data_IF_066436304412
#
_entry.id   IF_066436304412
#
_cell.length_a   1.000
_cell.length_b   1.000
_cell.length_c   1.000
_cell.angle_alpha   90.00
_cell.angle_beta   90.00
_cell.angle_gamma   90.00
#
_symmetry.space_group_name_H-M   'P 1'
#
loop_
_entity.id
_entity.type
_entity.pdbx_description
1 polymer ?
#
# COMPACT_ATOMS: atom_id res chain seq x y z
N UNK A 1 -0.60 -15.23 15.48
CA UNK A 1 -1.50 -15.75 15.15
C UNK A 1 -2.16 -14.20 15.53
N UNK A 2 -3.16 -13.26 14.96
CA UNK A 2 -3.93 -12.11 15.52
C UNK A 2 -4.87 -12.39 16.31
N UNK A 3 -5.37 -11.70 17.20
CA UNK A 3 -6.96 -11.96 18.67
C UNK A 3 -7.50 -11.36 17.67
N UNK A 4 -8.96 -11.38 17.83
CA UNK A 4 -9.86 -11.34 17.05
C UNK A 4 -11.44 -11.19 18.07
N UNK A 5 -11.11 -11.99 18.74
CA UNK A 5 -12.42 -11.54 19.92
C UNK A 5 -12.12 -10.30 20.74
N UNK A 6 -10.95 -10.71 21.34
CA UNK A 6 -10.81 -9.53 22.59
C UNK A 6 -9.92 -8.36 21.70
N UNK A 7 -10.20 -7.54 22.04
CA UNK A 7 -10.20 -6.27 21.25
C UNK A 7 -9.31 -5.59 22.22
N UNK A 8 -9.21 -5.75 23.45
CA UNK A 8 -7.57 -5.24 24.06
C UNK A 8 -6.41 -5.66 23.89
N UNK A 9 -6.77 -7.45 23.85
CA UNK A 9 -5.42 -7.54 23.25
C UNK A 9 -5.24 -7.78 21.62
N UNK A 10 -6.01 -7.15 21.23
CA UNK A 10 -5.67 -6.89 20.12
C UNK A 10 -5.11 -5.44 19.75
N UNK A 11 -5.27 -4.39 20.64
CA UNK A 11 -5.08 -3.32 20.94
C UNK A 11 -2.79 -3.28 21.01
N UNK A 12 -3.13 -3.87 21.99
CA UNK A 12 -1.68 -4.41 22.07
C UNK A 12 -0.80 -5.29 21.32
N UNK A 13 -1.28 -6.09 20.73
CA UNK A 13 -0.50 -6.21 19.15
C UNK A 13 -0.37 -5.49 18.15
N UNK A 14 -1.66 -4.44 18.03
CA UNK A 14 -1.46 -3.53 17.13
C UNK A 14 -0.26 -2.46 17.62
N UNK A 15 -0.18 -2.13 18.52
CA UNK A 15 0.65 -1.46 19.34
C UNK A 15 1.92 -1.94 19.08
N UNK A 16 2.62 -2.70 18.75
CA UNK A 16 3.65 -3.52 18.55
C UNK A 16 4.62 -3.22 16.99
N UNK A 17 3.19 -3.13 16.13
CA UNK A 17 3.32 -2.39 14.15
C UNK A 17 4.12 -1.14 13.90
N UNK A 18 3.69 -0.16 15.34
CA UNK A 18 4.35 1.21 15.13
C UNK A 18 5.52 1.41 15.78
N UNK A 19 6.38 1.88 15.42
CA UNK A 19 7.94 2.17 15.66
C UNK A 19 8.27 3.30 16.08
N UNK A 20 8.82 3.33 17.51
CA UNK A 20 9.32 4.12 18.35
C UNK A 20 10.27 5.07 17.50
N UNK A 21 9.81 6.39 17.31
CA UNK A 21 8.74 7.26 18.19
C UNK A 21 7.48 7.21 18.46
N UNK A 22 6.84 6.65 16.92
CA UNK A 22 5.46 7.23 16.87
C UNK A 22 4.73 5.94 18.01
N UNK A 23 3.11 6.26 18.12
CA UNK A 23 2.63 5.74 18.97
C UNK A 23 1.03 5.29 18.42
N UNK A 24 0.63 4.35 18.17
CA UNK A 24 -1.15 3.80 18.11
C UNK A 24 -1.86 4.82 18.55
N UNK A 25 -2.46 5.68 18.04
CA UNK A 25 -3.85 6.29 17.85
C UNK A 25 -5.14 4.96 18.71
N UNK A 26 -5.80 5.60 19.70
CA UNK A 26 -6.69 4.42 20.08
C UNK A 26 -7.72 4.54 19.12
N UNK A 27 -8.05 5.96 18.67
CA UNK A 27 -9.26 6.11 18.10
C UNK A 27 -8.75 5.79 16.45
N UNK A 28 -7.89 5.24 15.67
CA UNK A 28 -7.08 5.00 14.90
C UNK A 28 -7.25 3.38 14.51
N UNK A 29 -7.69 2.16 15.40
CA UNK A 29 -7.78 0.98 15.39
C UNK A 29 -8.93 0.22 14.36
N UNK A 30 -8.44 0.59 12.95
CA UNK A 30 -9.48 -0.08 12.19
C UNK A 30 -9.64 -1.00 11.61
N UNK A 31 -10.49 -2.10 12.68
CA UNK A 31 -10.08 -3.74 12.65
C UNK A 31 -11.02 -4.63 11.70
N UNK A 32 -12.00 -4.00 11.14
CA UNK A 32 -13.03 -4.41 10.34
C UNK A 32 -13.37 -3.11 9.19
N UNK A 33 -14.05 -3.66 7.78
CA UNK A 33 -14.29 -2.69 6.81
C UNK A 33 -15.68 -1.83 7.49
N UNK A 34 -16.06 -2.02 8.35
CA UNK A 34 -16.90 -0.99 9.07
C UNK A 34 -15.79 0.26 10.01
N UNK A 35 -15.36 -0.35 10.91
CA UNK A 35 -14.34 0.47 11.20
C UNK A 35 -13.82 1.59 10.39
N UNK A 36 -13.28 1.05 9.49
CA UNK A 36 -12.74 1.72 8.41
C UNK A 36 -14.07 2.60 7.73
N UNK A 37 -15.04 2.42 7.59
CA UNK A 37 -16.09 3.22 6.93
C UNK A 37 -16.43 4.23 7.90
N UNK A 38 -16.10 3.99 9.38
CA UNK A 38 -16.33 4.86 10.30
C UNK A 38 -15.06 5.77 10.77
N UNK A 39 -14.18 5.39 10.03
CA UNK A 39 -12.55 6.77 9.89
C UNK A 39 -12.41 7.48 8.83
N UNK A 40 -13.75 7.15 8.26
CA UNK A 40 -13.77 8.67 7.04
C UNK A 40 -14.21 9.47 7.58
N UNK A 41 -14.92 9.91 8.95
CA UNK A 41 -15.81 10.91 9.69
C UNK A 41 -14.53 11.17 10.62
N UNK A 42 -13.78 10.35 10.99
CA UNK A 42 -12.41 10.63 11.73
C UNK A 42 -11.77 11.98 11.45
N UNK A 43 -11.82 13.20 12.33
CA UNK A 43 -11.60 14.48 11.98
C UNK A 43 -9.98 14.29 11.82
N UNK A 44 -8.99 13.55 11.85
CA UNK A 44 -7.90 13.17 11.25
C UNK A 44 -7.59 12.60 9.82
N UNK A 45 -8.37 11.54 9.91
CA UNK A 45 -8.66 10.96 8.40
C UNK A 45 -9.35 11.85 7.54
N UNK A 46 -10.58 12.58 7.83
CA UNK A 46 -10.97 13.58 7.14
C UNK A 46 -10.09 15.01 6.95
N UNK A 47 -9.49 15.68 7.75
CA UNK A 47 -8.26 16.36 7.45
C UNK A 47 -7.84 15.78 6.61
N UNK A 48 -6.56 14.75 6.66
CA UNK A 48 -5.67 14.42 5.96
C UNK A 48 -6.55 13.67 4.13
N UNK A 49 -7.67 13.42 4.22
CA UNK A 49 -8.25 13.11 2.97
C UNK A 49 -8.46 14.62 2.01
N UNK A 50 -9.03 15.73 2.66
CA UNK A 50 -9.12 16.94 2.28
C UNK A 50 -7.43 17.52 2.08
N UNK A 51 -6.67 17.07 2.72
CA UNK A 51 -5.62 18.05 2.49
C UNK A 51 -4.63 17.52 0.96
N UNK A 52 -5.01 15.88 0.98
CA UNK A 52 -4.53 15.42 -0.14
C UNK A 52 -4.91 15.29 -1.66
N UNK A 53 -6.48 15.67 -1.44
CA UNK A 53 -7.61 16.11 -2.35
C UNK A 53 -7.42 17.41 -2.84
N UNK A 54 -6.91 18.10 -2.02
CA UNK A 54 -7.27 19.90 -2.35
C UNK A 54 -6.28 20.85 -2.54
N UNK A 55 -4.93 20.17 -1.82
CA UNK A 55 -4.35 21.34 -1.52
C UNK A 55 -2.74 20.59 -1.67
N UNK A 56 -2.12 19.11 -0.99
CA UNK A 56 -1.20 18.62 -1.61
C UNK A 56 -0.79 19.41 -3.20
N UNK A 57 0.42 19.36 -3.42
CA UNK A 57 0.99 20.24 -4.62
C UNK A 57 2.45 19.67 -4.62
N UNK A 58 3.18 18.44 -5.88
CA UNK A 58 4.37 17.83 -5.23
C UNK A 58 5.15 19.04 -6.12
N UNK A 59 6.66 19.18 -5.42
CA UNK A 59 7.52 20.11 -5.84
C UNK A 59 8.93 19.23 -6.19
N UNK A 60 8.90 19.56 -7.50
CA UNK A 60 10.20 18.23 -8.05
C UNK A 60 11.17 19.32 -8.51
N UNK A 61 12.44 19.26 -8.62
CA UNK A 61 13.87 19.83 -9.20
C UNK A 61 13.38 19.84 -10.59
N UNK A 62 13.82 20.54 -11.40
CA UNK A 62 14.11 20.04 -12.97
C UNK A 62 14.28 18.51 -12.98
N UNK A 63 14.08 17.71 -13.99
CA UNK A 63 13.96 16.51 -14.32
C UNK A 63 13.46 15.88 -15.89
N UNK A 64 14.74 15.24 -16.63
CA UNK A 64 13.99 14.74 -17.89
C UNK A 64 12.55 14.02 -18.12
N UNK A 65 12.49 13.73 -16.99
CA UNK A 65 11.44 12.73 -16.72
C UNK A 65 10.77 12.08 -15.11
N UNK A 66 9.45 12.03 -15.00
CA UNK A 66 9.15 12.33 -13.68
C UNK A 66 7.80 10.83 -13.52
N UNK A 67 8.35 10.26 -12.94
CA UNK A 67 7.61 8.59 -12.68
C UNK A 67 6.81 9.30 -11.00
N UNK A 68 5.57 9.27 -11.22
CA UNK A 68 4.74 8.57 -9.97
C UNK A 68 4.72 6.99 -9.72
N UNK A 69 5.41 7.01 -8.57
CA UNK A 69 5.29 5.37 -8.20
C UNK A 69 4.30 5.22 -6.80
N UNK A 70 3.29 4.50 -6.93
CA UNK A 70 2.52 3.84 -5.94
C UNK A 70 3.04 2.80 -5.25
N UNK A 71 3.16 2.97 -4.15
CA UNK A 71 3.09 1.97 -3.21
C UNK A 71 2.48 1.27 -2.22
N UNK A 72 2.21 0.19 -2.13
CA UNK A 72 1.36 -0.29 -0.75
C UNK A 72 1.93 0.15 0.57
N UNK A 73 0.47 0.39 1.58
CA UNK A 73 0.75 0.41 2.98
C UNK A 73 1.45 -0.92 3.47
N UNK A 74 2.23 -1.22 4.28
CA UNK A 74 2.83 -2.28 4.99
C UNK A 74 2.43 -2.20 6.62
N UNK A 75 1.84 -3.47 7.07
CA UNK A 75 1.77 -3.54 8.84
C UNK A 75 2.83 -2.82 9.99
N UNK A 76 3.90 -2.88 8.93
CA UNK A 76 5.00 -1.69 10.01
C UNK A 76 5.32 -0.47 9.73
N UNK A 77 4.62 0.42 10.60
CA UNK A 77 4.83 1.97 10.43
C UNK A 77 6.00 2.79 11.15
N UNK A 78 6.16 3.64 10.72
CA UNK A 78 6.16 4.12 9.24
C UNK A 78 6.84 3.20 8.41
N UNK A 79 5.91 3.29 6.49
CA UNK A 79 5.92 2.56 6.14
C UNK A 79 7.58 2.28 5.52
N UNK A 80 8.19 3.07 5.06
CA UNK A 80 9.72 3.36 5.02
C UNK A 80 10.68 2.20 5.86
N UNK A 81 10.10 2.15 7.13
CA UNK A 81 10.94 1.04 8.00
C UNK A 81 10.53 -0.20 7.41
N UNK A 82 9.57 -0.68 7.01
CA UNK A 82 9.14 -2.29 6.35
C UNK A 82 10.09 -2.40 5.76
N UNK A 83 10.58 -4.02 5.83
CA UNK A 83 11.51 -4.64 5.03
C UNK A 83 11.00 -4.66 3.72
N UNK A 84 9.74 -4.48 2.97
CA UNK A 84 8.87 -4.05 1.85
C UNK A 84 9.93 -3.10 1.11
N UNK A 85 9.35 -1.77 2.31
CA UNK A 85 9.71 -0.32 1.53
C UNK A 85 11.46 -0.26 1.20
N UNK A 86 12.00 -0.79 2.46
CA UNK A 86 13.53 -0.73 2.71
C UNK A 86 13.85 -1.48 1.37
N UNK A 87 13.44 -3.11 0.71
CA UNK A 87 13.98 -3.88 -0.34
C UNK A 87 13.85 -2.66 -1.71
N UNK A 88 12.50 -2.50 -1.65
CA UNK A 88 12.14 -1.49 -3.19
C UNK A 88 13.13 0.01 -3.41
N UNK A 89 13.58 0.69 -1.84
CA UNK A 89 13.70 1.81 -2.23
C UNK A 89 15.21 1.34 -2.01
N UNK A 90 15.97 0.23 -1.75
CA UNK A 90 17.67 0.03 -1.58
C UNK A 90 17.85 -0.56 -2.84
N UNK A 91 16.93 -1.19 -4.09
CA UNK A 91 16.90 -1.25 -5.22
C UNK A 91 17.01 -0.22 -6.09
N UNK A 92 16.22 1.22 -5.55
CA UNK A 92 16.38 2.33 -6.18
C UNK A 92 18.04 2.72 -6.12
N UNK A 93 18.02 2.90 -4.65
CA UNK A 93 19.66 3.39 -4.54
C UNK A 93 20.57 2.41 -5.20
N UNK A 94 20.55 1.26 -5.79
CA UNK A 94 21.45 0.74 -6.07
C UNK A 94 21.57 0.93 -7.33
N UNK A 95 20.78 0.92 -8.01
CA UNK A 95 20.14 1.60 -9.29
C UNK A 95 20.71 3.41 -9.94
N UNK A 96 21.49 3.79 -8.65
CA UNK A 96 21.90 5.47 -8.77
C UNK A 96 21.20 6.33 -8.56
N UNK A 97 19.84 5.85 -8.16
CA UNK A 97 19.10 6.91 -6.75
C UNK A 97 19.11 7.55 -6.06
N UNK A 98 18.86 8.60 -5.77
CA UNK A 98 19.65 9.70 -4.64
C UNK A 98 18.72 10.39 -4.46
N UNK A 99 18.51 10.81 -3.06
CA UNK A 99 17.40 11.76 -2.42
C UNK A 99 17.75 13.47 -2.71
N UNK A 100 16.92 14.23 -2.93
CA UNK A 100 16.51 15.33 -3.97
C UNK A 100 16.91 16.48 -2.82
N UNK A 101 16.86 16.05 -1.34
CA UNK A 101 16.67 16.80 -0.28
C UNK A 101 17.23 15.74 1.31
N UNK A 102 17.48 16.49 2.47
CA UNK A 102 17.74 15.77 3.48
C UNK A 102 16.70 15.79 4.47
N UNK A 103 15.78 14.84 3.76
CA UNK A 103 14.42 14.55 4.54
C UNK A 103 14.56 13.33 5.27
N UNK A 104 15.10 13.05 6.41
CA UNK A 104 14.26 11.37 7.03
C UNK A 104 13.45 11.19 8.05
N UNK A 105 13.57 10.21 8.15
CA UNK A 105 12.56 9.31 9.58
C UNK A 105 13.55 10.12 10.23
N UNK A 106 12.92 9.82 11.54
CA UNK A 106 13.91 10.58 13.10
C UNK A 106 14.86 9.72 13.20
N UNK A 107 15.91 10.27 14.15
CA UNK A 107 17.13 10.01 14.04
C UNK A 107 16.94 8.09 15.12
N UNK A 108 16.12 7.91 15.52
CA UNK A 108 16.16 6.51 16.66
C UNK A 108 15.72 5.63 15.44
N UNK A 109 14.70 6.04 14.78
CA UNK A 109 15.25 4.39 13.46
C UNK A 109 15.83 4.67 12.68
N UNK A 110 16.63 5.59 12.17
CA UNK A 110 17.50 5.36 11.49
C UNK A 110 19.11 4.53 11.97
N UNK A 111 19.37 4.71 13.74
CA UNK A 111 20.08 4.01 14.01
C UNK A 111 19.58 2.69 14.48
N UNK A 112 18.58 2.68 14.19
CA UNK A 112 18.00 0.81 14.28
C UNK A 112 18.09 0.17 12.66
N UNK A 113 18.31 0.82 11.96
CA UNK A 113 18.36 0.06 10.17
C UNK A 113 19.65 -0.66 10.55
N UNK A 114 19.20 -2.07 9.77
CA UNK A 114 19.97 -3.03 10.16
C UNK A 114 21.49 -2.57 8.46
N UNK A 115 22.90 -2.63 8.89
CA UNK A 115 23.57 -2.29 8.46
C UNK A 115 23.65 -2.87 7.22
N UNK A 116 22.55 -3.85 6.19
CA UNK A 116 22.95 -3.95 5.12
C UNK A 116 22.02 -3.36 4.52
N UNK A 117 21.22 -2.43 4.85
CA UNK A 117 20.87 -1.69 4.10
C UNK A 117 21.44 0.09 4.39
N UNK A 118 21.28 0.81 2.79
CA UNK A 118 21.70 1.98 2.67
C UNK A 118 21.01 3.42 3.85
N UNK A 119 21.51 4.07 4.69
CA UNK A 119 20.85 5.41 5.40
C UNK A 119 19.94 5.80 4.49
N UNK A 120 19.82 5.76 3.10
CA UNK A 120 19.21 6.64 2.15
C UNK A 120 17.67 5.62 2.16
N UNK A 121 17.81 4.89 2.25
CA UNK A 121 16.56 3.90 2.58
C UNK A 121 15.42 4.45 3.26
N UNK A 122 15.64 5.12 4.38
CA UNK A 122 14.73 6.25 5.15
C UNK A 122 14.46 7.23 4.78
N UNK A 123 15.12 8.34 3.56
CA UNK A 123 15.13 9.07 3.18
C UNK A 123 13.85 9.24 2.15
N UNK A 124 12.64 10.29 2.76
CA UNK A 124 11.43 10.65 2.50
C UNK A 124 10.94 11.69 1.17
N UNK A 125 12.31 12.07 0.98
CA UNK A 125 11.98 13.13 -0.50
C UNK A 125 11.94 12.41 -2.24
N UNK A 126 11.65 13.07 -2.87
CA UNK A 126 11.54 12.31 -4.04
C UNK A 126 13.19 12.13 -4.29
N UNK A 127 13.44 11.05 -5.29
CA UNK A 127 14.58 10.39 -5.90
C UNK A 127 15.03 10.56 -7.06
N UNK A 128 16.20 11.06 -7.90
CA UNK A 128 16.47 11.60 -9.06
C UNK A 128 17.58 10.74 -9.28
N UNK A 129 17.98 10.39 -10.13
CA UNK A 129 19.42 10.03 -10.83
C UNK A 129 20.11 10.89 -11.60
N UNK A 130 21.44 10.28 -11.99
CA UNK A 130 22.20 11.15 -12.96
C UNK A 130 21.57 11.24 -14.40
N UNK A 131 20.76 11.15 -15.02
CA UNK A 131 20.55 10.82 -16.40
C UNK A 131 18.77 11.89 -16.30
N UNK A 132 18.33 12.04 -15.47
CA UNK A 132 17.46 12.62 -14.90
C UNK A 132 16.10 12.26 -14.66
N UNK A 133 16.27 11.05 -14.50
CA UNK A 133 14.64 10.64 -14.30
C UNK A 133 14.88 10.65 -12.46
N UNK A 134 13.54 11.40 -12.29
CA UNK A 134 12.97 11.54 -11.11
C UNK A 134 12.15 10.49 -10.79
N UNK A 135 12.09 10.02 -9.49
CA UNK A 135 10.93 9.02 -8.52
C UNK A 135 10.25 9.80 -7.58
N UNK A 136 8.93 9.95 -7.64
CA UNK A 136 8.38 10.31 -6.84
C UNK A 136 7.20 9.55 -6.14
N UNK A 137 7.69 9.34 -4.89
CA UNK A 137 6.98 7.71 -4.08
C UNK A 137 5.79 8.23 -3.11
N UNK A 138 4.42 7.73 -3.93
CA UNK A 138 3.47 7.68 -2.59
C UNK A 138 2.74 6.22 -2.42
N UNK A 139 2.26 6.35 -1.13
CA UNK A 139 1.73 4.84 -0.71
C UNK A 139 -0.02 5.26 -0.99
N UNK A 140 0.04 3.90 -1.38
CA UNK A 140 -1.61 3.85 -1.20
C UNK A 140 -2.16 3.09 -0.06
N UNK A 141 -2.96 3.41 0.88
CA UNK A 141 -3.54 3.31 2.27
C UNK A 141 -4.74 3.64 2.24
N UNK A 142 -5.50 2.80 3.02
CA UNK A 142 -6.48 2.80 3.95
C UNK A 142 -6.26 3.45 4.98
N UNK A 143 -7.27 3.92 5.84
CA UNK A 143 -8.21 4.96 5.23
C UNK A 143 -7.39 6.11 4.59
N UNK A 144 -6.82 6.50 4.07
CA UNK A 144 -5.61 7.62 3.65
C UNK A 144 -6.06 7.95 2.40
N UNK A 145 -6.68 6.77 1.37
CA UNK A 145 -6.40 7.12 0.07
C UNK A 145 -5.26 7.05 -0.35
N UNK A 146 -3.97 8.07 -0.72
CA UNK A 146 -2.37 7.83 -0.62
C UNK A 146 -1.71 8.64 0.40
N UNK A 147 -0.70 8.51 0.57
CA UNK A 147 0.49 9.31 1.28
C UNK A 147 1.23 9.22 0.74
N UNK A 148 1.99 10.63 -0.22
CA UNK A 148 3.34 11.14 -0.31
C UNK A 148 3.95 10.96 0.64
N UNK A 149 5.74 10.82 0.29
CA UNK A 149 6.12 10.17 1.11
C UNK A 149 7.29 11.07 2.16
N UNK A 150 6.73 12.09 1.53
CA UNK A 150 7.24 13.82 1.98
C UNK A 150 6.65 13.90 3.29
N UNK A 151 5.21 13.29 3.57
CA UNK A 151 4.07 13.68 4.00
C UNK A 151 3.92 12.30 5.18
N UNK A 152 4.58 11.17 4.92
CA UNK A 152 4.86 10.29 5.77
C UNK A 152 4.68 10.67 7.71
N UNK A 153 5.61 11.22 7.96
CA UNK A 153 5.96 12.00 9.41
C UNK A 153 4.90 12.73 9.84
N UNK A 154 4.60 13.90 8.42
CA UNK A 154 4.28 15.15 8.76
C UNK A 154 3.17 15.85 8.23
N UNK A 155 2.03 16.53 8.24
CA UNK A 155 2.03 17.54 7.12
C UNK A 155 1.11 18.55 7.92
N UNK A 156 1.52 19.65 7.85
CA UNK A 156 1.19 21.49 7.94
C UNK A 156 1.53 21.32 9.62
N UNK A 157 2.84 20.82 9.94
CA UNK A 157 3.28 20.76 11.36
C UNK A 157 2.72 19.89 11.96
N UNK A 158 1.61 18.85 11.49
CA UNK A 158 1.30 17.97 12.51
C UNK A 158 1.38 16.65 12.40
N UNK A 159 1.28 16.02 13.65
CA UNK A 159 1.69 14.22 12.96
C UNK A 159 0.73 13.59 11.50
N UNK A 160 1.21 12.92 11.15
CA UNK A 160 0.19 12.49 9.87
C UNK A 160 -0.07 11.37 10.50
N UNK A 161 -1.34 10.89 10.03
CA UNK A 161 -2.31 9.79 10.10
C UNK A 161 -1.28 8.18 10.14
N UNK A 162 -0.65 8.60 8.83
CA UNK A 162 0.29 7.13 8.62
C UNK A 162 0.99 6.43 9.16
N UNK A 163 2.06 7.17 10.42
CA UNK A 163 2.49 6.79 11.69
C UNK A 163 1.75 6.26 12.69
N UNK A 164 0.15 6.24 13.38
CA UNK A 164 -0.28 6.28 14.22
C UNK A 164 -2.10 5.45 13.80
N UNK A 165 -2.00 4.44 12.90
CA UNK A 165 -3.39 3.83 12.51
C UNK A 165 -2.72 2.35 12.69
N UNK A 166 -3.77 1.52 13.14
CA UNK A 166 -3.59 0.16 12.19
C UNK A 166 -4.63 -0.33 12.02
N UNK A 167 -4.27 -1.50 10.36
CA UNK A 167 -5.37 -1.68 9.96
C UNK A 167 -4.62 -3.02 9.59
N UNK A 168 -5.12 -4.27 9.53
CA UNK A 168 -4.81 -5.89 9.60
C UNK A 168 -4.95 -5.93 7.96
N UNK A 169 -6.02 -4.88 7.13
CA UNK A 169 -5.73 -4.68 5.78
C UNK A 169 -7.39 -5.70 5.17
N UNK A 170 -8.25 -4.92 4.18
CA UNK A 170 -9.35 -5.42 4.29
C UNK A 170 -9.54 -6.71 3.09
N UNK A 171 -8.97 -7.76 3.87
CA UNK A 171 -8.94 -9.18 3.38
C UNK A 171 -9.95 -9.98 3.83
N UNK A 172 -10.80 -10.75 3.12
CA UNK A 172 -12.10 -11.19 3.40
C UNK A 172 -11.61 -12.74 3.61
N UNK A 173 -10.77 -13.17 2.46
CA UNK A 173 -9.74 -15.00 2.84
C UNK A 173 -8.96 -14.95 4.08
N UNK A 174 -8.68 -13.87 4.93
CA UNK A 174 -7.29 -14.27 5.98
C UNK A 174 -8.50 -14.28 7.03
N UNK A 175 -9.66 -13.33 7.23
CA UNK A 175 -10.51 -13.85 8.25
C UNK A 175 -9.93 -13.50 9.49
N UNK A 176 -9.25 -11.84 9.51
CA UNK A 176 -9.16 -11.46 10.83
C UNK A 176 -9.29 -9.96 10.59
N UNK A 177 -9.83 -9.20 9.61
CA UNK A 177 -10.67 -7.92 9.09
C UNK A 177 -12.10 -8.04 9.79
N UNK A 178 -11.93 -8.34 10.95
CA UNK A 178 -13.44 -8.34 11.19
C UNK A 178 -13.53 -8.20 12.84
N UNK A 179 -14.96 -7.18 13.44
CA UNK A 179 -15.38 -6.55 14.90
C UNK A 179 -16.66 -7.39 15.01
N UNK A 180 -16.40 -8.57 15.99
CA UNK A 180 -17.34 -9.51 16.26
C UNK A 180 -17.79 -9.01 17.52
N UNK A 181 -17.26 -7.74 18.22
CA UNK A 181 -17.63 -7.23 19.10
C UNK A 181 -18.59 -5.92 19.00
N UNK A 182 -18.81 -5.69 17.87
CA UNK A 182 -19.42 -4.44 17.31
C UNK A 182 -21.02 -5.25 17.23
N UNK A 183 -22.57 -4.26 17.30
CA UNK A 183 -23.57 -4.56 17.71
C UNK A 183 -24.01 -5.43 16.04
N UNK A 184 -23.56 -4.52 14.97
CA UNK A 184 -23.55 -4.38 13.39
C UNK A 184 -23.07 -5.52 12.93
N UNK A 185 -22.17 -6.07 13.60
CA UNK A 185 -21.02 -7.49 12.43
C UNK A 185 -22.11 -7.86 12.39
N UNK A 186 -22.04 -8.77 10.98
CA UNK A 186 -22.52 -9.96 10.65
C UNK A 186 -21.32 -10.96 10.28
N UNK A 187 -20.53 -11.06 10.62
CA UNK A 187 -19.26 -11.92 10.05
C UNK A 187 -19.62 -12.62 11.40
N UNK A 188 -19.15 -13.91 11.21
CA UNK A 188 -19.40 -15.60 11.14
C UNK A 188 -18.18 -16.59 11.81
N UNK A 189 -17.81 -16.54 12.79
CA UNK A 189 -16.65 -17.58 13.03
C UNK A 189 -17.03 -18.69 12.42
N UNK A 190 -15.73 -19.46 11.61
CA UNK A 190 -15.18 -20.63 10.97
C UNK A 190 -14.44 -21.55 12.05
N UNK A 191 -13.79 -20.99 12.42
CA UNK A 191 -12.83 -21.62 14.02
C UNK A 191 -12.50 -20.47 14.64
N UNK A 192 -11.87 -20.72 15.87
CA UNK A 192 -11.54 -20.44 17.00
C UNK A 192 -10.36 -19.15 16.62
N UNK A 193 -9.79 -19.04 15.73
CA UNK A 193 -9.06 -17.43 14.88
C UNK A 193 -8.96 -17.75 13.08
N UNK A 194 -10.36 -18.05 12.97
CA UNK A 194 -10.79 -17.83 11.55
C UNK A 194 -12.12 -17.22 11.47
N UNK A 195 -12.58 -16.39 10.62
CA UNK A 195 -14.00 -15.45 10.52
C UNK A 195 -14.15 -15.39 9.05
N UNK A 196 -15.48 -15.25 8.60
CA UNK A 196 -15.74 -15.13 7.38
C UNK A 196 -16.97 -14.06 7.56
N UNK A 197 -16.77 -12.81 6.54
CA UNK A 197 -17.43 -11.50 6.17
C UNK A 197 -19.15 -12.42 6.15
N UNK A 198 -19.63 -11.54 7.10
CA UNK A 198 -21.52 -11.22 6.53
C UNK A 198 -21.71 -10.69 5.57
N UNK A 199 -22.59 -9.71 5.84
CA UNK A 199 -23.44 -9.41 4.34
C UNK A 199 -23.17 -7.74 4.83
N UNK A 200 -22.96 -7.14 6.29
CA UNK A 200 -22.16 -6.17 6.73
C UNK A 200 -20.88 -5.63 6.37
N UNK A 201 -20.30 -6.75 6.64
CA UNK A 201 -18.48 -6.42 6.46
C UNK A 201 -18.32 -6.22 4.51
N UNK A 202 -19.12 -6.81 4.03
CA UNK A 202 -19.30 -6.78 2.33
C UNK A 202 -19.72 -5.76 2.09
N UNK A 203 -20.89 -5.21 2.91
CA UNK A 203 -21.43 -3.91 2.34
C UNK A 203 -20.56 -2.68 2.81
N UNK A 204 -19.97 -2.57 3.83
CA UNK A 204 -19.05 -1.94 4.21
C UNK A 204 -17.26 -1.49 3.73
N UNK A 205 -16.99 -2.79 3.45
CA UNK A 205 -15.92 -3.19 2.66
C UNK A 205 -16.43 -2.42 0.77
N UNK A 206 -17.72 -2.39 0.58
CA UNK A 206 -17.45 -2.07 -1.06
C UNK A 206 -17.68 -0.26 -0.73
N UNK A 207 -18.34 0.40 0.16
CA UNK A 207 -18.47 1.44 0.41
C UNK A 207 -16.67 1.82 0.43
N UNK A 208 -15.88 1.05 1.79
CA UNK A 208 -14.54 1.79 1.84
C UNK A 208 -13.63 1.30 0.16
N UNK A 209 -13.57 0.59 -0.36
CA UNK A 209 -12.66 1.02 -1.32
C UNK A 209 -13.52 1.55 -2.80
N UNK A 210 -14.94 1.42 -2.66
CA UNK A 210 -15.15 2.26 -3.77
C UNK A 210 -14.48 4.33 -3.36
N UNK A 211 -14.46 4.26 -1.53
CA UNK A 211 -14.26 5.39 -1.38
C UNK A 211 -12.30 6.00 -1.60
N UNK A 212 -11.59 4.80 -1.31
CA UNK A 212 -10.35 4.88 -1.45
C UNK A 212 -10.17 4.80 -3.10
N UNK A 213 -10.97 4.34 -3.84
CA UNK A 213 -10.72 4.18 -5.20
C UNK A 213 -10.52 5.47 -6.06
N UNK A 214 -11.96 6.19 -5.16
CA UNK A 214 -12.58 7.56 -5.95
C UNK A 214 -11.03 9.14 -4.92
N UNK A 215 -10.46 8.66 -4.29
CA UNK A 215 -9.41 9.63 -3.19
C UNK A 215 -8.27 9.41 -4.14
N UNK A 216 -7.89 8.09 -4.50
CA UNK A 216 -6.68 7.62 -5.56
C UNK A 216 -7.07 8.33 -6.86
N UNK A 217 -8.00 8.33 -7.51
CA UNK A 217 -8.40 8.97 -8.84
C UNK A 217 -8.59 10.85 -8.53
N UNK A 218 -8.98 11.09 -7.63
CA UNK A 218 -9.13 12.23 -7.71
C UNK A 218 -7.61 13.24 -7.70
N UNK A 219 -6.59 12.52 -6.66
CA UNK A 219 -5.31 13.70 -6.42
C UNK A 219 -4.94 12.88 -7.48
N UNK A 220 -5.02 11.47 -8.31
CA UNK A 220 -4.31 11.64 -9.70
C UNK A 220 -4.81 12.65 -10.81
N UNK A 221 -5.96 12.61 -11.02
CA UNK A 221 -6.32 13.59 -11.93
C UNK A 221 -6.01 15.50 -11.64
N UNK A 222 -5.71 15.87 -10.38
CA UNK A 222 -4.94 16.86 -10.21
C UNK A 222 -3.71 17.03 -10.16
N UNK A 223 -3.08 16.39 -10.03
CA UNK A 223 -1.85 16.17 -10.04
C UNK A 223 -0.72 15.03 -10.86
N UNK A 224 -1.79 14.96 -11.48
CA UNK A 224 -1.00 13.39 -12.61
C UNK A 224 -0.64 14.63 -13.64
N UNK A 225 -0.81 15.64 -13.96
CA UNK A 225 -0.13 16.45 -15.38
C UNK A 225 1.31 17.15 -14.87
N UNK A 226 2.04 16.32 -13.64
CA UNK A 226 3.35 17.05 -13.18
C UNK A 226 3.87 15.64 -13.61
N UNK A 227 3.28 14.44 -13.96
CA UNK A 227 4.57 13.34 -14.45
C UNK A 227 4.32 13.02 -15.92
N UNK A 228 5.43 12.27 -16.20
CA UNK A 228 5.09 11.36 -17.39
C UNK A 228 4.61 10.35 -17.68
N UNK A 229 4.52 9.61 -16.26
CA UNK A 229 4.44 8.19 -16.41
C UNK A 229 3.65 7.82 -14.22
N UNK A 230 2.81 6.80 -14.40
CA UNK A 230 2.43 6.76 -13.02
C UNK A 230 1.93 5.10 -13.34
N UNK A 231 2.36 4.83 -12.20
CA UNK A 231 2.89 3.47 -11.55
C UNK A 231 2.53 2.86 -10.51
N UNK A 232 1.76 2.12 -10.47
CA UNK A 232 1.51 0.75 -9.36
C UNK A 232 2.02 0.27 -8.83
N UNK A 233 3.50 -0.07 -8.13
CA UNK A 233 3.98 -1.46 -8.02
C UNK A 233 3.33 -2.33 -6.30
N UNK A 234 1.88 -3.03 -7.05
CA UNK A 234 0.95 -3.36 -5.52
C UNK A 234 0.56 -4.98 -6.31
N UNK A 235 1.09 -6.25 -5.09
CA UNK A 235 1.42 -7.31 -5.80
C UNK A 235 -0.53 -7.50 -6.07
N UNK A 236 -0.19 -9.11 -7.05
CA UNK A 236 -1.54 -9.74 -7.11
C UNK A 236 -1.96 -10.23 -6.10
N UNK A 237 -3.36 -9.71 -5.38
CA UNK A 237 -3.61 -10.45 -4.33
C UNK A 237 -3.99 -9.08 -3.02
N UNK A 238 -3.36 -8.30 -3.07
CA UNK A 238 -3.57 -6.98 -2.15
C UNK A 238 -4.66 -6.51 -2.86
N UNK A 239 -5.33 -5.62 -1.50
CA UNK A 239 -6.26 -4.96 -1.92
C UNK A 239 -6.20 -3.25 -2.55
N UNK A 240 -4.75 -3.28 -2.37
CA UNK A 240 -4.52 -1.71 -3.39
C UNK A 240 -4.47 -1.97 -4.29
N UNK A 241 -4.68 -2.99 -5.02
CA UNK A 241 -4.41 -3.39 -6.35
C UNK A 241 -5.90 -3.46 -6.89
N UNK A 242 -7.45 -3.44 -6.48
CA UNK A 242 -8.48 -3.54 -6.60
C UNK A 242 -8.57 -1.94 -6.78
N UNK A 243 -7.91 -1.48 -5.62
CA UNK A 243 -8.57 0.24 -5.99
C UNK A 243 -8.23 0.88 -6.78
N UNK A 244 -6.93 0.55 -7.50
CA UNK A 244 -6.20 1.13 -8.56
C UNK A 244 -7.27 0.44 -10.29
N UNK A 245 -7.15 -0.39 -10.42
CA UNK A 245 -7.39 -1.38 -11.63
C UNK A 245 -9.06 -1.18 -12.30
N UNK A 246 -9.58 -0.54 -13.12
CA UNK A 246 -10.62 -0.57 -13.27
C UNK A 246 -11.69 -1.71 -13.88
N UNK A 247 -12.76 -1.69 -14.17
CA UNK A 247 -13.59 -2.83 -14.77
C UNK A 247 -12.74 -3.57 -15.73
N UNK A 248 -12.59 -3.01 -17.14
CA UNK A 248 -11.77 -4.02 -18.01
C UNK A 248 -10.61 -4.82 -17.35
N UNK A 249 -10.03 -4.25 -16.47
CA UNK A 249 -8.57 -4.98 -16.25
C UNK A 249 -8.95 -6.09 -15.02
N UNK A 250 -9.79 -5.88 -14.46
CA UNK A 250 -10.25 -6.79 -13.58
C UNK A 250 -9.85 -8.52 -13.63
N UNK A 251 -10.59 -8.74 -15.13
CA UNK A 251 -10.55 -10.10 -15.14
C UNK A 251 -9.09 -10.54 -15.14
N UNK A 252 -8.17 -9.79 -16.35
CA UNK A 252 -7.29 -10.14 -16.29
C UNK A 252 -6.12 -10.19 -15.14
N UNK A 253 -6.33 -9.58 -13.75
CA UNK A 253 -5.75 -9.24 -13.09
C UNK A 253 -6.18 -10.79 -11.80
N UNK A 254 -7.32 -10.81 -12.39
CA UNK A 254 -8.02 -12.43 -11.10
C UNK A 254 -8.21 -11.07 -9.88
N UNK A 255 -9.43 -10.15 -10.37
CA UNK A 255 -9.75 -9.04 -9.24
C UNK A 255 -11.09 -9.29 -9.34
N UNK A 256 -12.11 -9.48 -8.00
CA UNK A 256 -13.79 -9.52 -8.40
C UNK A 256 -14.01 -7.92 -8.42
N UNK A 257 -14.76 -7.98 -9.48
CA UNK A 257 -15.59 -6.76 -9.88
C UNK A 257 -16.59 -6.56 -8.51
N UNK A 258 -17.39 -7.30 -8.18
CA UNK A 258 -18.31 -7.33 -6.89
C UNK A 258 -18.29 -7.96 -6.24
N UNK A 259 -18.97 -7.67 -4.97
CA UNK A 259 -19.37 -8.44 -3.84
C UNK A 259 -20.67 -9.03 -3.73
N UNK A 260 -21.62 -9.79 -3.55
CA UNK A 260 -22.68 -10.49 -3.36
C UNK A 260 -23.42 -9.92 -1.46
N UNK A 261 -24.22 -9.24 -1.34
CA UNK A 261 -24.89 -9.14 -0.55
C UNK A 261 -26.15 -9.14 -0.10
N UNK A 262 -26.22 -10.37 0.43
CA UNK A 262 -27.55 -10.87 0.30
C UNK A 262 -28.34 -11.50 -0.94
N UNK A 263 -29.61 -10.67 -1.52
CA UNK A 263 -29.28 -11.60 -3.27
C UNK A 263 -28.75 -10.74 -3.82
N UNK A 264 -28.22 -9.37 -3.98
CA UNK A 264 -27.63 -7.87 -4.56
C UNK A 264 -26.30 -8.43 -4.90
N UNK A 265 -25.95 -7.78 -5.88
CA UNK A 265 -24.39 -7.36 -6.04
C UNK A 265 -24.14 -6.04 -5.80
N UNK A 266 -23.17 -5.64 -5.45
CA UNK A 266 -22.62 -4.43 -5.18
C UNK A 266 -21.24 -4.37 -6.12
N UNK A 267 -21.22 -3.08 -7.04
CA UNK A 267 -19.87 -2.64 -7.68
C UNK A 267 -18.82 -2.65 -7.30
N UNK A 268 -17.37 -3.12 -7.38
CA UNK A 268 -16.18 -2.33 -6.71
C UNK A 268 -15.50 -1.17 -8.14
N UNK A 269 -15.28 -0.15 -7.38
CA UNK A 269 -15.27 0.75 -8.69
C UNK A 269 -13.46 0.90 -8.64
N UNK A 270 -12.50 0.97 -9.62
CA UNK A 270 -11.72 1.29 -9.49
C UNK A 270 -10.80 2.75 -9.51
N UNK A 271 -10.07 3.29 -9.10
CA UNK A 271 -9.49 4.58 -9.63
C UNK A 271 -9.18 4.84 -11.26
N UNK A 272 -8.83 3.79 -11.85
CA UNK A 272 -8.68 3.57 -13.63
C UNK A 272 -10.16 3.74 -14.05
N UNK A 273 -10.98 3.99 -13.29
CA UNK A 273 -12.68 3.72 -13.94
C UNK A 273 -13.21 5.50 -14.31
N UNK A 274 -12.53 6.35 -13.04
CA UNK A 274 -12.49 7.54 -13.18
C UNK A 274 -11.22 7.96 -13.83
N UNK A 275 -10.94 7.61 -14.08
CA UNK A 275 -9.65 8.95 -15.21
C UNK A 275 -9.28 8.69 -16.31
N UNK A 276 -9.26 9.58 -17.19
CA UNK A 276 -9.13 9.80 -18.32
C UNK A 276 -8.15 8.70 -18.93
N UNK A 277 -8.17 8.10 -20.34
CA UNK A 277 -6.66 6.87 -20.56
C UNK A 277 -5.59 7.86 -20.41
N UNK A 278 -5.22 8.96 -20.82
CA UNK A 278 -3.96 9.67 -20.80
C UNK A 278 -3.53 9.91 -19.12
N UNK A 279 -4.36 9.83 -18.00
CA UNK A 279 -3.56 9.72 -16.51
C UNK A 279 -3.95 8.14 -15.89
N UNK A 280 -4.39 7.19 -16.40
CA UNK A 280 -4.64 5.68 -15.85
C UNK A 280 -3.27 5.48 -15.30
N UNK A 281 -3.51 5.06 -14.03
CA UNK A 281 -1.98 4.09 -13.62
C UNK A 281 -2.20 2.90 -13.79
N UNK A 282 -0.69 2.91 -14.51
CA UNK A 282 -0.08 0.94 -14.62
C UNK A 282 -0.07 0.35 -13.57
N UNK A 283 -1.13 -0.88 -13.56
CA UNK A 283 -0.52 -1.60 -12.06
C UNK A 283 0.55 -2.37 -12.24
N UNK A 284 1.05 -3.24 -11.73
CA UNK A 284 2.37 -3.51 -12.08
C UNK A 284 2.65 -3.92 -10.22
N UNK A 285 3.52 -5.41 -10.67
CA UNK A 285 3.22 -6.30 -11.57
C UNK A 285 2.71 -7.40 -11.89
N UNK A 286 2.50 -7.58 -13.32
CA UNK A 286 1.67 -8.62 -14.10
C UNK A 286 1.18 -9.81 -13.58
N UNK A 287 0.05 -10.29 -13.56
CA UNK A 287 0.30 -11.48 -13.19
C UNK A 287 1.19 -12.81 -14.59
N UNK A 288 1.44 -12.37 -15.38
CA UNK A 288 2.93 -12.78 -16.02
C UNK A 288 4.02 -12.62 -15.30
N UNK A 289 3.71 -11.23 -15.49
CA UNK A 289 5.94 -11.18 -14.40
C UNK A 289 6.00 -11.57 -12.89
N UNK A 290 4.84 -11.89 -12.57
CA UNK A 290 4.79 -12.56 -11.45
C UNK A 290 4.90 -14.11 -11.29
N UNK A 291 4.33 -14.69 -12.66
CA UNK A 291 4.71 -16.27 -12.72
C UNK A 291 6.46 -16.26 -13.67
N UNK A 292 6.83 -15.86 -13.99
CA UNK A 292 8.03 -15.10 -14.43
C UNK A 292 9.06 -15.42 -13.84
N UNK A 293 8.98 -14.50 -12.29
CA UNK A 293 9.39 -14.59 -10.99
C UNK A 293 9.37 -15.30 -10.39
N UNK A 294 8.01 -16.03 -10.52
CA UNK A 294 8.79 -17.38 -9.72
C UNK A 294 9.60 -18.55 -10.46
N UNK A 295 9.36 -18.60 -11.70
CA UNK A 295 10.86 -19.42 -12.62
C UNK A 295 12.05 -18.85 -12.28
N UNK A 296 12.25 -17.78 -12.64
CA UNK A 296 13.70 -16.59 -12.22
C UNK A 296 13.72 -17.14 -10.17
N UNK A 297 13.53 -17.19 -9.90
CA UNK A 297 13.23 -17.06 -8.19
C UNK A 297 13.83 -18.65 -8.43
N UNK A 298 13.46 -20.01 -8.80
CA UNK A 298 13.62 -21.25 -8.74
C UNK A 298 14.92 -21.38 -9.60
N UNK A 299 15.45 -21.17 -10.58
CA UNK A 299 16.58 -21.18 -10.44
C UNK A 299 17.67 -20.24 -10.09
N UNK A 300 17.32 -19.29 -9.62
CA UNK A 300 18.57 -18.62 -8.44
C UNK A 300 18.27 -19.29 -7.13
N UNK A 301 17.39 -20.22 -6.68
CA UNK A 301 17.53 -20.99 -5.18
C UNK A 301 18.06 -22.98 -5.80
N UNK A 302 18.19 -22.77 -6.87
CA UNK A 302 18.34 -24.18 -7.45
C UNK A 302 17.22 -25.18 -7.42
N UNK A 303 15.85 -24.98 -7.08
CA UNK A 303 15.04 -25.76 -6.64
C UNK A 303 13.57 -25.68 -7.75
N UNK A 304 13.00 -26.94 -6.85
CA UNK A 304 11.87 -26.77 -8.01
C UNK A 304 10.81 -25.70 -7.94
N UNK A 305 9.82 -25.63 -9.08
CA UNK A 305 8.82 -24.55 -9.07
C UNK A 305 7.93 -24.44 -7.98
N UNK A 306 7.58 -25.46 -7.39
CA UNK A 306 6.35 -25.18 -6.09
C UNK A 306 7.32 -25.30 -4.80
N UNK A 307 8.37 -25.56 -4.45
CA UNK A 307 9.22 -25.22 -3.28
C UNK A 307 9.68 -23.45 -3.52
N UNK A 308 9.66 -22.85 -5.04
CA UNK A 308 10.13 -21.33 -5.08
C UNK A 308 8.97 -20.73 -5.07
N UNK A 309 7.53 -21.26 -5.48
CA UNK A 309 6.28 -20.75 -5.39
C UNK A 309 6.07 -20.66 -3.49
N UNK A 310 6.41 -20.87 -2.93
CA UNK A 310 6.22 -21.45 -1.70
C UNK A 310 7.32 -20.11 -0.86
N UNK A 311 8.43 -20.12 -1.58
CA UNK A 311 8.87 -18.77 -0.73
C UNK A 311 8.44 -17.31 -1.28
N UNK A 312 7.97 -17.67 -2.34
CA UNK A 312 7.60 -16.26 -3.27
C UNK A 312 6.26 -15.79 -2.76
N UNK A 313 5.78 -16.77 -2.20
CA UNK A 313 4.46 -16.48 -1.76
C UNK A 313 4.27 -15.96 -0.38
N UNK A 314 5.66 -16.21 0.65
CA UNK A 314 6.18 -15.43 2.13
C UNK A 314 6.99 -14.20 1.73
N UNK A 315 7.32 -13.63 0.13
CA UNK A 315 8.26 -12.62 0.08
C UNK A 315 9.43 -12.23 0.73
N UNK A 316 10.00 -13.26 1.32
CA UNK A 316 11.28 -13.30 2.28
C UNK A 316 11.09 -12.41 3.30
N UNK A 317 11.19 -12.42 4.99
CA UNK A 317 11.87 -11.46 6.03
C UNK A 317 10.42 -10.83 6.17
N UNK A 318 9.29 -11.50 6.05
CA UNK A 318 7.62 -10.74 6.45
C UNK A 318 7.44 -10.00 5.39
N UNK A 319 7.89 -9.76 4.02
CA UNK A 319 7.52 -8.69 2.95
C UNK A 319 6.62 -9.65 2.22
N UNK A 320 5.66 -8.88 1.16
CA UNK A 320 5.31 -9.79 0.35
C UNK A 320 6.16 -9.67 -0.97
N UNK A 321 5.64 -10.39 -2.28
CA UNK A 321 6.60 -10.75 -3.26
C UNK A 321 7.23 -9.52 -3.75
N UNK A 322 6.39 -8.36 -3.55
CA UNK A 322 7.42 -7.24 -4.11
C UNK A 322 8.59 -6.67 -4.14
N UNK A 323 9.27 -7.17 -2.54
CA UNK A 323 10.54 -6.80 -1.94
C UNK A 323 12.09 -7.89 -2.67
N UNK A 324 10.96 -9.22 -3.91
CA UNK A 324 12.03 -9.93 -4.01
C UNK A 324 12.87 -9.63 -5.17
N UNK A 325 13.99 -10.14 -4.91
CA UNK A 325 15.07 -9.32 -6.68
C UNK A 325 14.50 -9.63 -8.23
N UNK A 326 13.82 -10.54 -7.97
CA UNK A 326 13.26 -10.71 -9.14
C UNK A 326 12.31 -9.69 -10.17
N UNK A 327 11.18 -9.19 -9.13
CA UNK A 327 10.24 -8.55 -8.90
C UNK A 327 10.80 -6.88 -9.44
N UNK A 328 11.75 -6.95 -8.24
CA UNK A 328 12.68 -5.96 -8.35
C UNK A 328 13.00 -5.22 -9.81
N UNK A 329 13.55 -6.54 -10.61
CA UNK A 329 13.73 -6.12 -11.85
C UNK A 329 13.41 -5.84 -13.06
N UNK A 330 11.88 -5.99 -12.53
CA UNK A 330 10.86 -5.96 -13.36
C UNK A 330 10.27 -4.46 -13.32
N UNK A 331 10.32 -3.65 -11.56
CA UNK A 331 10.35 -2.04 -11.30
C UNK A 331 11.07 -1.76 -12.35
N UNK A 332 12.67 -2.10 -11.95
CA UNK A 332 13.47 -1.21 -12.36
C UNK A 332 13.41 -1.04 -14.55
N UNK A 333 13.33 -2.48 -14.65
CA UNK A 333 12.85 -2.41 -16.44
C UNK A 333 11.49 -1.37 -16.65
N UNK A 334 10.40 -1.57 -16.05
CA UNK A 334 9.18 -0.27 -16.17
C UNK A 334 9.83 0.74 -15.73
N UNK A 335 10.54 1.54 -14.80
CA UNK A 335 11.31 2.57 -14.79
C UNK A 335 12.04 3.33 -15.87
N UNK A 336 12.90 2.61 -16.39
CA UNK A 336 14.07 2.54 -17.19
C UNK A 336 13.47 1.83 -18.34
N UNK A 337 12.72 2.14 -19.36
CA UNK A 337 12.74 1.26 -20.34
C UNK A 337 13.64 1.67 -21.44
N UNK A 338 14.77 0.65 -22.09
CA UNK A 338 15.63 0.77 -22.77
C UNK A 338 15.09 1.82 -23.92
N UNK A 339 16.21 2.52 -23.67
CA UNK A 339 15.65 3.68 -25.37
C UNK A 339 15.63 3.01 -26.66
#
# INVERSE_FOLDING_TARGET
MVTIIDRDQRFLESSQKIESPFQLDPTLCLYSPQDNVDSLAHPRIAAWIDFVRKEYEPKFPKAKRRVLLFMPCTKTKPYPFSSEHKAINQRLIDSGFRPTSRQYLPQELQARLEPSFSQEVLNLSPLIDDEGLLIHRMVISEPMGVVPYEHIVEYRGQPSPATAYDDPGLFEKRGNAVSPWRTDSTATAVSANRWKWGDEERRAYVVMHNAMAEAVATVVARIGHNYDDIVSWVAPGLTHRSFVIGRSERSANNVAASRKVGTTRLELIGANDHLPEGQKITCLPTPEQCKEAVERLADRLGTDLTHAYGVYARGGANATPLALPELLDDLMARLRPTA
#
